data_IF_808499241467
#
_entry.id   IF_808499241467
#
_cell.length_a   1.000
_cell.length_b   1.000
_cell.length_c   1.000
_cell.angle_alpha   90.00
_cell.angle_beta   90.00
_cell.angle_gamma   90.00
#
_symmetry.space_group_name_H-M   'P 1'
#
loop_
_entity.id
_entity.type
_entity.pdbx_description
1 polymer ?
#
# COMPACT_ATOMS: atom_id res chain seq x y z
N UNK A 1 -21.69 -1.12 22.49
CA UNK A 1 -19.76 -1.02 23.23
C UNK A 1 -18.91 0.08 23.12
N UNK A 2 -19.82 1.14 23.68
CA UNK A 2 -19.13 2.82 23.95
C UNK A 2 -17.49 2.44 24.02
N UNK A 3 -16.66 3.18 23.08
CA UNK A 3 -16.02 3.20 23.08
C UNK A 3 -15.98 4.90 23.98
N UNK A 4 -16.11 5.79 25.39
CA UNK A 4 -16.57 6.93 25.95
C UNK A 4 -15.43 7.91 24.38
N UNK A 5 -16.78 8.77 24.23
CA UNK A 5 -15.95 10.17 23.59
C UNK A 5 -14.59 10.58 24.17
N UNK A 6 -14.41 10.78 25.36
CA UNK A 6 -13.12 10.93 25.98
C UNK A 6 -11.56 10.38 25.94
N UNK A 7 -11.64 8.84 25.06
CA UNK A 7 -11.03 8.31 24.70
C UNK A 7 -10.45 8.30 22.79
N UNK A 8 -11.98 8.71 22.56
CA UNK A 8 -11.50 9.33 20.84
C UNK A 8 -10.91 10.85 20.74
N UNK A 9 -11.48 11.76 22.13
CA UNK A 9 -11.01 12.67 22.11
C UNK A 9 -9.40 13.37 22.05
N UNK A 10 -9.06 12.12 23.52
CA UNK A 10 -7.47 12.48 23.92
C UNK A 10 -6.67 11.76 23.12
N UNK A 11 -7.18 11.26 21.80
CA UNK A 11 -5.87 10.31 21.09
C UNK A 11 -6.13 11.57 19.91
N UNK A 12 -6.97 12.64 19.34
CA UNK A 12 -6.86 13.60 18.68
C UNK A 12 -6.14 14.19 19.03
N UNK A 13 -5.98 14.88 20.10
CA UNK A 13 -4.83 15.50 20.88
C UNK A 13 -3.13 14.42 20.55
N UNK A 14 -2.77 13.73 20.34
CA UNK A 14 -1.54 13.05 19.71
C UNK A 14 -1.19 12.87 18.31
N UNK A 15 -0.42 13.71 18.03
CA UNK A 15 0.08 13.77 16.21
C UNK A 15 0.76 12.36 16.12
N UNK A 16 0.54 11.34 15.34
CA UNK A 16 1.02 10.68 14.97
C UNK A 16 2.32 10.31 14.17
N UNK A 17 3.09 11.02 14.66
CA UNK A 17 4.20 11.82 13.69
C UNK A 17 5.47 11.23 13.15
N UNK A 18 5.33 11.30 11.91
CA UNK A 18 6.47 10.70 11.08
C UNK A 18 7.91 12.03 10.55
N UNK A 19 9.02 11.13 10.11
CA UNK A 19 9.81 12.11 9.98
C UNK A 19 9.52 12.93 8.07
N UNK A 20 9.70 14.11 8.15
CA UNK A 20 10.10 14.39 6.61
C UNK A 20 10.05 13.63 5.81
N UNK A 21 9.82 13.18 4.31
CA UNK A 21 10.67 12.26 3.40
C UNK A 21 9.77 10.98 3.27
N UNK A 22 8.67 10.92 4.54
CA UNK A 22 8.43 9.74 4.98
C UNK A 22 7.15 9.06 3.94
N UNK A 23 6.81 8.24 2.97
CA UNK A 23 6.08 8.01 1.67
C UNK A 23 5.03 7.83 2.63
N UNK A 24 3.79 8.24 2.37
CA UNK A 24 2.28 8.18 2.26
C UNK A 24 1.57 7.52 1.40
N UNK A 25 0.75 7.20 0.83
CA UNK A 25 0.22 6.54 -0.36
C UNK A 25 -1.29 7.04 -0.01
N UNK A 26 -1.87 8.05 -1.12
CA UNK A 26 -2.76 8.75 -1.59
C UNK A 26 -3.85 7.64 -1.74
N UNK A 27 -4.82 8.07 -1.95
CA UNK A 27 -6.49 7.58 -2.40
C UNK A 27 -6.46 7.02 -4.10
N UNK A 28 -5.50 8.07 -4.59
CA UNK A 28 -5.06 8.19 -6.16
C UNK A 28 -3.81 7.42 -6.25
N UNK A 29 -3.33 6.92 -5.52
CA UNK A 29 -2.18 5.41 -5.57
C UNK A 29 -1.34 6.22 -6.23
N UNK A 30 -0.58 7.73 -5.97
CA UNK A 30 0.76 7.87 -5.42
C UNK A 30 1.13 7.78 -3.92
N UNK A 31 2.54 7.88 -3.95
CA UNK A 31 3.21 7.67 -2.74
C UNK A 31 4.01 9.18 -2.86
N UNK A 32 3.45 9.53 -1.94
CA UNK A 32 4.23 11.59 -1.70
C UNK A 32 4.60 11.69 -0.62
N UNK A 33 5.49 12.08 -0.18
CA UNK A 33 6.21 12.48 1.04
C UNK A 33 4.99 13.15 2.44
N UNK A 34 4.39 12.49 3.64
CA UNK A 34 4.22 13.28 4.40
C UNK A 34 3.68 14.57 4.50
N UNK A 35 5.03 15.15 4.02
CA UNK A 35 4.98 16.92 4.15
C UNK A 35 4.48 17.75 3.41
N UNK A 36 3.85 16.55 2.32
CA UNK A 36 2.86 17.82 1.21
C UNK A 36 1.85 17.27 1.21
N UNK A 37 1.18 16.40 1.89
CA UNK A 37 -0.14 16.15 2.62
C UNK A 37 -0.91 17.68 3.32
N UNK A 38 -1.98 17.89 2.70
CA UNK A 38 -2.99 19.09 3.09
C UNK A 38 -4.34 18.45 3.45
N UNK A 39 -5.35 19.33 4.98
CA UNK A 39 -6.58 18.84 4.88
C UNK A 39 -7.11 19.02 3.71
N UNK A 40 -7.76 17.30 3.69
CA UNK A 40 -8.96 17.39 2.81
C UNK A 40 -7.95 16.03 1.61
N UNK A 41 -7.00 16.16 2.02
CA UNK A 41 -5.95 15.20 0.69
C UNK A 41 -6.60 14.01 1.11
N UNK A 42 -6.80 12.60 0.49
CA UNK A 42 -7.62 11.52 0.48
C UNK A 42 -6.33 10.89 0.71
N UNK A 43 -6.20 9.72 1.24
CA UNK A 43 -5.46 8.19 1.82
C UNK A 43 -6.17 7.41 1.48
N UNK A 44 -5.21 6.17 1.29
CA UNK A 44 -5.40 4.34 1.16
C UNK A 44 -5.27 4.50 2.57
N UNK A 45 -6.29 3.85 3.81
CA UNK A 45 -5.95 3.82 4.94
C UNK A 45 -6.90 2.85 5.28
N UNK A 46 -7.07 1.92 6.35
CA UNK A 46 -7.56 0.70 7.04
C UNK A 46 -8.83 0.71 8.11
N UNK A 47 -9.27 0.62 8.31
CA UNK A 47 -10.06 0.22 9.94
C UNK A 47 -9.04 0.05 11.30
N UNK A 48 -9.20 1.27 11.97
CA UNK A 48 -8.28 1.14 12.77
C UNK A 48 -8.22 -0.05 14.16
N UNK A 49 -9.46 -0.42 14.51
CA UNK A 49 -9.28 -1.29 15.43
C UNK A 49 -10.04 -2.47 14.42
N UNK A 50 -9.74 -3.67 14.73
CA UNK A 50 -10.25 -4.88 14.22
C UNK A 50 -11.31 -5.53 14.85
N UNK A 51 -13.06 -5.47 14.51
CA UNK A 51 -13.50 -6.03 15.20
C UNK A 51 -13.89 -7.59 15.71
N UNK A 52 -14.10 -7.58 17.53
CA UNK A 52 -14.09 -9.18 17.69
C UNK A 52 -14.39 -10.34 16.43
N UNK A 53 -13.10 -11.08 16.26
CA UNK A 53 -13.00 -12.21 15.23
C UNK A 53 -13.34 -11.94 13.73
N UNK A 54 -13.20 -10.70 13.60
CA UNK A 54 -13.01 -10.02 12.28
C UNK A 54 -11.49 -9.47 12.20
N UNK A 55 -11.29 -9.25 10.34
CA UNK A 55 -10.28 -8.43 9.94
C UNK A 55 -10.44 -7.03 9.51
N UNK A 56 -9.33 -6.25 9.89
CA UNK A 56 -9.20 -4.41 9.61
C UNK A 56 -9.24 -4.57 8.00
N UNK A 57 -10.14 -4.14 7.37
CA UNK A 57 -10.68 -3.13 5.98
C UNK A 57 -10.22 -2.53 5.56
N UNK A 58 -9.30 -2.10 4.47
CA UNK A 58 -8.85 -1.17 3.62
C UNK A 58 -10.05 -0.07 3.38
N UNK A 59 -9.73 0.95 4.15
CA UNK A 59 -10.24 2.36 3.91
C UNK A 59 -10.19 3.50 2.96
N UNK A 60 -10.91 4.73 2.97
CA UNK A 60 -10.60 6.01 2.42
C UNK A 60 -10.31 6.89 3.60
N UNK A 61 -9.08 7.56 3.81
CA UNK A 61 -8.92 8.29 5.16
C UNK A 61 -8.82 9.67 3.94
N UNK A 62 -8.76 10.43 5.04
CA UNK A 62 -9.28 12.23 4.79
C UNK A 62 -8.11 12.64 5.90
N UNK A 63 -7.04 12.94 5.36
CA UNK A 63 -6.49 14.39 6.36
C UNK A 63 -7.50 15.52 6.65
N UNK A 64 -7.29 15.39 7.90
CA UNK A 64 -8.15 16.51 8.87
C UNK A 64 -7.43 17.57 8.97
N UNK A 65 -6.08 17.63 9.07
CA UNK A 65 -4.55 18.55 9.76
C UNK A 65 -3.65 17.89 9.46
N UNK A 66 -2.37 18.79 8.91
CA UNK A 66 -0.95 18.51 9.36
C UNK A 66 -0.50 19.57 9.98
N UNK A 67 0.45 18.79 10.59
CA UNK A 67 1.11 20.01 11.74
C UNK A 67 3.13 19.38 11.67
N UNK A 68 3.68 20.08 11.31
CA UNK A 68 5.24 19.69 11.66
C UNK A 68 5.38 20.45 13.58
N UNK A 69 6.00 19.80 14.12
CA UNK A 69 6.25 19.38 15.63
C UNK A 69 7.78 18.95 15.52
N UNK A 70 8.25 19.79 16.70
CA UNK A 70 9.78 18.63 17.00
C UNK A 70 9.52 17.58 18.00
N UNK A 71 9.89 16.49 18.32
CA UNK A 71 9.73 15.34 19.00
C UNK A 71 10.48 14.31 19.57
N UNK A 72 11.04 14.29 20.52
CA UNK A 72 11.79 12.72 20.62
C UNK A 72 11.14 11.83 19.70
N UNK A 73 12.19 11.30 18.68
CA UNK A 73 12.18 10.43 17.78
C UNK A 73 13.29 8.90 17.82
N UNK A 74 12.83 8.21 17.06
CA UNK A 74 13.56 7.14 17.18
C UNK A 74 13.63 7.02 15.85
N UNK A 75 14.96 5.96 15.03
CA UNK A 75 15.58 5.78 13.86
C UNK A 75 15.35 4.13 13.92
N UNK A 76 14.21 3.52 12.87
CA UNK A 76 13.62 2.03 13.00
C UNK A 76 14.48 1.49 11.74
N UNK A 77 15.41 0.40 11.71
CA UNK A 77 15.89 0.03 10.39
C UNK A 77 14.89 -1.23 10.25
N UNK A 78 14.57 -1.53 8.94
CA UNK A 78 14.30 -3.07 8.81
C UNK A 78 15.10 -3.64 8.35
N UNK A 79 14.85 -5.30 8.08
CA UNK A 79 15.50 -5.99 7.59
C UNK A 79 16.02 -6.44 6.25
N UNK A 80 14.78 -5.14 5.54
CA UNK A 80 15.40 -4.94 3.96
C UNK A 80 15.93 -3.41 3.69
N UNK A 81 17.21 -3.02 5.14
CA UNK A 81 17.35 -1.94 5.05
C UNK A 81 16.79 -0.48 4.72
N UNK A 82 14.96 -0.71 4.70
CA UNK A 82 14.49 0.55 4.66
C UNK A 82 14.66 1.08 6.27
N UNK A 83 14.83 2.70 6.38
CA UNK A 83 15.22 3.58 7.30
C UNK A 83 13.78 3.96 7.67
N UNK A 84 13.10 4.11 8.60
CA UNK A 84 12.18 5.09 8.98
C UNK A 84 12.17 5.70 10.48
N UNK A 85 12.32 6.93 10.32
CA UNK A 85 12.03 7.85 11.85
C UNK A 85 10.41 8.39 12.27
N UNK A 86 10.00 8.06 13.36
CA UNK A 86 9.03 8.24 14.08
C UNK A 86 8.59 8.64 15.54
N UNK A 87 8.24 10.05 15.99
CA UNK A 87 8.20 10.14 17.19
C UNK A 87 8.15 9.00 18.06
N UNK A 88 8.20 9.05 19.28
CA UNK A 88 8.19 7.84 20.50
C UNK A 88 7.15 7.40 21.15
N UNK A 89 5.97 8.25 20.12
CA UNK A 89 4.67 8.00 20.73
C UNK A 89 3.52 7.25 19.73
N UNK A 90 4.36 7.18 18.30
CA UNK A 90 3.55 6.99 17.16
C UNK A 90 3.63 5.36 17.03
N UNK A 91 1.85 5.26 17.05
CA UNK A 91 1.68 3.84 16.79
C UNK A 91 1.93 2.96 15.62
N UNK A 92 2.68 1.54 15.84
CA UNK A 92 2.95 1.09 14.50
C UNK A 92 2.21 -0.12 14.68
N UNK A 93 1.39 -0.37 13.45
CA UNK A 93 0.88 -1.95 13.91
C UNK A 93 1.86 -3.30 13.60
N UNK A 94 1.81 -4.06 15.17
CA UNK A 94 2.98 -4.85 14.78
C UNK A 94 1.96 -6.53 14.93
N UNK A 95 2.60 -7.65 14.36
CA UNK A 95 1.81 -8.57 14.47
C UNK A 95 2.81 -9.95 13.98
N UNK A 96 1.62 -10.95 13.72
CA UNK A 96 2.70 -12.12 13.24
C UNK A 96 1.79 -12.82 11.87
N UNK A 97 1.24 -12.07 11.15
CA UNK A 97 0.56 -12.16 10.10
C UNK A 97 -0.92 -12.37 10.04
N UNK A 98 -1.60 -13.15 11.10
CA UNK A 98 -2.68 -13.16 11.65
C UNK A 98 -3.28 -12.21 12.65
N UNK A 99 -2.23 -11.81 13.82
CA UNK A 99 -2.84 -10.91 14.69
C UNK A 99 -1.78 -9.39 14.54
N UNK A 100 -3.09 -8.71 14.31
CA UNK A 100 -2.29 -7.29 14.72
C UNK A 100 -2.34 -6.70 15.57
N UNK A 101 -1.48 -5.47 16.86
CA UNK A 101 -1.84 -4.77 17.52
C UNK A 101 -1.28 -3.62 17.38
N UNK A 102 -1.44 -2.32 17.86
CA UNK A 102 -0.93 -1.09 17.79
C UNK A 102 -0.18 -0.63 19.12
N UNK A 103 1.39 -0.58 18.88
CA UNK A 103 2.54 -0.42 19.52
C UNK A 103 3.43 0.43 19.03
N UNK A 104 3.32 1.43 20.32
CA UNK A 104 4.03 2.87 19.73
C UNK A 104 5.31 2.79 19.47
N UNK A 105 6.10 3.61 19.35
CA UNK A 105 7.86 3.53 18.14
C UNK A 105 8.63 2.85 19.78
N UNK A 106 8.77 4.00 20.77
CA UNK A 106 9.77 3.31 22.36
C UNK A 106 9.38 2.32 22.69
N UNK A 107 8.43 1.20 22.50
CA UNK A 107 8.54 -0.47 22.60
C UNK A 107 8.47 -1.22 21.70
N UNK A 108 8.98 -0.76 20.60
CA UNK A 108 9.68 -1.91 19.24
C UNK A 108 10.99 -2.42 19.48
N UNK A 109 10.95 -3.15 19.51
CA UNK A 109 12.33 -4.07 19.97
C UNK A 109 12.61 -4.64 18.66
N UNK A 110 14.19 -4.76 18.35
CA UNK A 110 14.80 -5.90 16.77
C UNK A 110 14.25 -7.19 17.29
N UNK A 111 13.42 -8.05 16.39
CA UNK A 111 13.15 -9.03 16.05
C UNK A 111 11.52 -8.79 15.83
N UNK A 112 10.85 -7.99 15.99
CA UNK A 112 9.33 -7.84 16.00
C UNK A 112 9.42 -7.16 14.22
N UNK A 113 7.73 -7.87 13.72
CA UNK A 113 6.97 -8.10 13.08
C UNK A 113 6.14 -6.68 12.41
N UNK A 114 6.76 -5.73 11.39
CA UNK A 114 6.23 -4.42 11.09
C UNK A 114 5.31 -4.91 9.40
N UNK A 115 4.49 -4.96 9.35
CA UNK A 115 3.66 -5.58 8.05
C UNK A 115 3.94 -4.74 6.96
N UNK A 116 4.56 -5.12 6.22
CA UNK A 116 4.84 -4.19 4.38
C UNK A 116 3.12 -4.43 3.92
N UNK A 117 2.58 -3.94 3.90
CA UNK A 117 0.96 -3.89 3.36
C UNK A 117 0.83 -3.91 1.85
N UNK A 118 1.76 -2.77 1.51
CA UNK A 118 1.92 -2.50 -0.32
C UNK A 118 3.43 -2.15 0.09
N UNK A 119 4.11 -2.87 -1.18
CA UNK A 119 5.33 -2.23 -1.80
C UNK A 119 5.39 -0.30 -2.09
N UNK A 120 6.42 0.04 -2.05
CA UNK A 120 6.25 1.59 -2.55
C UNK A 120 6.66 1.67 -4.04
N UNK A 121 5.98 2.51 -4.89
CA UNK A 121 6.52 2.49 -6.33
C UNK A 121 6.58 4.02 -6.49
N UNK A 122 7.19 4.39 -7.34
CA UNK A 122 7.48 5.65 -7.80
C UNK A 122 6.46 5.40 -9.48
N UNK A 123 6.01 6.49 -10.03
CA UNK A 123 5.08 6.53 -11.12
C UNK A 123 6.22 6.67 -12.11
N UNK A 124 6.04 5.49 -13.05
CA UNK A 124 6.97 5.29 -14.37
C UNK A 124 6.67 6.24 -15.85
N UNK A 125 7.09 7.07 -15.67
CA UNK A 125 6.47 8.00 -17.08
C UNK A 125 7.71 7.61 -18.60
N UNK A 126 8.35 6.62 -18.50
CA UNK A 126 8.24 5.99 -19.59
C UNK A 126 7.61 6.13 -20.94
N UNK A 127 7.96 5.88 -22.39
CA UNK A 127 7.27 5.25 -22.95
C UNK A 127 7.01 4.07 -22.88
N UNK A 128 7.75 3.31 -22.42
CA UNK A 128 7.46 1.73 -21.87
C UNK A 128 5.66 1.34 -21.22
N UNK A 129 6.17 2.64 -20.13
CA UNK A 129 4.81 2.71 -19.11
C UNK A 129 3.68 3.17 -20.30
N UNK A 130 3.49 4.18 -20.96
CA UNK A 130 2.98 4.77 -21.26
C UNK A 130 2.33 3.73 -22.40
N UNK A 131 3.01 3.59 -23.47
CA UNK A 131 2.46 2.33 -24.33
C UNK A 131 1.88 1.26 -23.38
N UNK A 132 1.83 0.49 -21.94
CA UNK A 132 1.72 -0.86 -21.24
C UNK A 132 0.13 0.03 -21.09
N UNK A 133 0.11 1.19 -19.78
CA UNK A 133 -0.91 1.76 -19.85
C UNK A 133 -2.66 1.69 -21.37
N UNK A 134 -1.89 2.33 -22.08
CA UNK A 134 -2.77 2.52 -23.05
C UNK A 134 -3.11 1.17 -23.74
N UNK A 135 -2.06 -0.14 -23.70
CA UNK A 135 -2.46 -1.59 -23.74
C UNK A 135 -3.13 -2.12 -22.34
N UNK A 136 -2.95 -1.97 -21.73
CA UNK A 136 -3.96 -2.42 -20.59
C UNK A 136 -5.70 -1.50 -20.38
N UNK A 137 -5.63 -0.20 -20.73
CA UNK A 137 -6.84 0.19 -21.17
C UNK A 137 -7.65 0.09 -22.25
N UNK A 138 -6.98 -0.41 -23.50
CA UNK A 138 -7.67 -1.03 -24.64
C UNK A 138 -8.11 -2.62 -23.90
N UNK A 139 -6.99 -3.49 -23.39
CA UNK A 139 -7.14 -4.92 -23.49
C UNK A 139 -7.41 -5.44 -22.26
N UNK A 140 -7.33 -4.52 -20.65
CA UNK A 140 -7.04 -4.71 -19.49
C UNK A 140 -8.56 -5.18 -19.10
N UNK A 141 -8.49 -5.74 -18.43
CA UNK A 141 -9.81 -5.65 -17.00
C UNK A 141 -8.91 -5.95 -15.79
N UNK A 142 -10.02 -5.43 -14.87
CA UNK A 142 -9.68 -5.26 -13.16
C UNK A 142 -11.27 -5.96 -13.03
N UNK A 143 -10.55 -6.90 -12.09
CA UNK A 143 -11.82 -7.85 -11.28
C UNK A 143 -11.52 -7.49 -9.98
N UNK A 144 -12.61 -6.89 -9.20
CA UNK A 144 -12.76 -6.56 -7.61
C UNK A 144 -13.90 -7.52 -6.89
N UNK A 145 -13.28 -8.76 -6.41
CA UNK A 145 -14.81 -9.49 -6.02
C UNK A 145 -14.29 -9.25 -4.35
N UNK A 146 -14.97 -8.68 -3.71
CA UNK A 146 -14.86 -8.26 -2.26
C UNK A 146 -15.40 -9.41 -1.54
N UNK A 147 -16.16 -10.77 -2.41
CA UNK A 147 -16.61 -11.65 -1.38
C UNK A 147 -15.95 -13.35 -1.59
N UNK A 148 -15.11 -12.81 -2.33
CA UNK A 148 -13.71 -14.51 -2.65
C UNK A 148 -13.00 -13.71 -2.34
N UNK A 149 -11.91 -14.98 -1.94
CA UNK A 149 -10.48 -14.68 -1.29
C UNK A 149 -9.32 -13.73 -2.28
N UNK A 150 -9.41 -13.28 -3.46
CA UNK A 150 -8.71 -12.75 -4.14
C UNK A 150 -9.24 -11.06 -4.80
N UNK A 151 -9.54 -10.00 -4.15
CA UNK A 151 -10.19 -9.26 -4.00
C UNK A 151 -9.80 -7.66 -4.78
N UNK A 152 -9.05 -8.47 -5.79
CA UNK A 152 -8.30 -7.58 -6.96
C UNK A 152 -7.29 -8.41 -7.53
N UNK A 153 -7.54 -8.67 -9.23
CA UNK A 153 -6.71 -8.87 -10.10
C UNK A 153 -7.33 -8.25 -11.70
N UNK A 154 -5.94 -7.96 -11.68
CA UNK A 154 -5.57 -7.24 -13.11
C UNK A 154 -5.15 -8.57 -14.13
N UNK A 155 -6.02 -8.60 -15.60
CA UNK A 155 -5.38 -9.37 -16.41
C UNK A 155 -5.77 -8.30 -17.77
N UNK A 156 -4.83 -8.55 -19.10
CA UNK A 156 -4.46 -8.23 -20.46
C UNK A 156 -4.81 -9.16 -21.03
N UNK A 157 -5.92 -9.29 -21.89
CA UNK A 157 -6.03 -10.29 -23.04
C UNK A 157 -5.70 -9.70 -24.24
N UNK A 158 -4.68 -10.63 -24.97
CA UNK A 158 -4.18 -10.42 -26.53
C UNK A 158 -3.84 -11.80 -27.02
N UNK A 159 -4.05 -11.92 -28.50
CA UNK A 159 -3.87 -12.87 -29.42
C UNK A 159 -2.44 -13.43 -29.11
N UNK A 160 -2.17 -14.41 -30.06
CA UNK A 160 -0.88 -14.94 -29.40
C UNK A 160 0.13 -14.27 -30.11
N UNK A 161 1.12 -13.81 -30.13
CA UNK A 161 2.07 -13.21 -30.93
C UNK A 161 2.61 -12.02 -30.57
N UNK A 162 3.56 -11.13 -31.66
CA UNK A 162 4.67 -10.40 -30.95
C UNK A 162 4.01 -9.48 -30.15
N UNK A 163 2.76 -8.59 -30.28
CA UNK A 163 2.07 -8.00 -29.12
C UNK A 163 2.10 -8.04 -27.47
N UNK A 164 1.62 -9.87 -27.36
CA UNK A 164 1.06 -10.58 -26.02
C UNK A 164 2.78 -10.33 -25.45
N UNK A 165 3.86 -10.91 -26.76
CA UNK A 165 5.71 -11.12 -26.04
C UNK A 165 5.58 -9.65 -25.55
N UNK A 166 5.64 -8.71 -26.12
CA UNK A 166 5.85 -6.97 -26.00
C UNK A 166 5.22 -6.91 -24.67
N UNK A 167 4.13 -6.99 -23.89
CA UNK A 167 3.48 -6.90 -22.76
C UNK A 167 3.82 -8.11 -21.75
N UNK A 168 4.30 -8.87 -21.84
CA UNK A 168 5.02 -9.77 -20.98
C UNK A 168 6.53 -9.33 -20.94
N UNK A 169 7.14 -9.13 -21.76
CA UNK A 169 8.48 -8.56 -21.74
C UNK A 169 8.55 -7.41 -20.66
N UNK A 170 7.78 -6.25 -20.97
CA UNK A 170 7.13 -4.76 -20.08
C UNK A 170 6.98 -5.01 -19.05
N UNK A 171 5.90 -6.31 -18.99
CA UNK A 171 5.58 -6.34 -17.29
C UNK A 171 7.09 -7.11 -16.19
N UNK A 172 8.05 -7.85 -17.23
CA UNK A 172 9.02 -8.35 -16.50
C UNK A 172 9.91 -7.36 -16.22
N UNK A 173 10.25 -6.16 -16.97
CA UNK A 173 11.06 -5.68 -16.77
C UNK A 173 10.95 -4.79 -16.09
N UNK A 174 9.73 -4.78 -15.01
CA UNK A 174 9.57 -3.86 -14.23
C UNK A 174 9.02 -4.51 -12.86
N UNK A 175 9.77 -5.89 -13.00
CA UNK A 175 9.69 -7.11 -11.67
C UNK A 175 8.10 -7.45 -11.56
N UNK A 176 6.74 -7.34 -12.56
CA UNK A 176 6.10 -7.81 -12.12
C UNK A 176 6.09 -9.63 -12.85
N UNK A 177 5.88 -10.55 -11.60
CA UNK A 177 5.04 -12.09 -12.20
C UNK A 177 4.09 -11.94 -12.54
N UNK A 178 4.20 -12.70 -13.87
CA UNK A 178 2.95 -13.07 -14.85
C UNK A 178 2.65 -14.66 -14.97
N UNK A 179 1.40 -15.27 -15.05
CA UNK A 179 1.14 -15.83 -15.63
C UNK A 179 0.21 -15.97 -17.27
N UNK A 180 0.27 -16.76 -18.05
CA UNK A 180 -0.57 -16.37 -19.47
C UNK A 180 -1.64 -18.09 -19.42
N UNK A 181 -2.82 -17.60 -19.89
CA UNK A 181 -3.81 -18.77 -19.97
C UNK A 181 -4.32 -18.41 -21.00
N UNK A 182 -5.15 -19.61 -21.62
CA UNK A 182 -5.66 -19.89 -22.92
C UNK A 182 -7.05 -19.39 -22.55
N UNK A 183 -7.80 -18.27 -22.98
CA UNK A 183 -8.92 -17.49 -23.05
C UNK A 183 -9.51 -17.67 -24.22
N UNK A 184 -11.38 -18.09 -23.98
CA UNK A 184 -12.31 -18.18 -24.89
C UNK A 184 -11.49 -19.44 -26.09
N UNK A 185 -11.89 -18.77 -27.30
CA UNK A 185 -11.12 -19.63 -28.26
C UNK A 185 -9.86 -19.39 -28.81
N UNK A 186 -8.84 -20.28 -28.67
CA UNK A 186 -7.54 -19.90 -29.33
C UNK A 186 -7.54 -18.99 -30.52
N UNK A 187 -6.93 -18.00 -30.67
CA UNK A 187 -5.55 -17.96 -30.22
C UNK A 187 -5.58 -17.09 -28.82
N UNK A 188 -6.56 -16.49 -28.75
CA UNK A 188 -7.04 -15.80 -27.72
C UNK A 188 -6.38 -16.18 -25.81
N UNK A 189 -5.20 -15.23 -25.15
CA UNK A 189 -4.88 -15.47 -24.34
C UNK A 189 -5.14 -14.16 -23.26
N UNK A 190 -4.97 -14.76 -21.87
CA UNK A 190 -5.24 -13.83 -20.42
C UNK A 190 -4.23 -13.71 -20.23
N UNK A 191 -3.14 -12.61 -19.73
CA UNK A 191 -2.03 -12.52 -19.16
C UNK A 191 -2.50 -11.91 -17.86
N UNK A 192 -2.18 -12.61 -16.90
CA UNK A 192 -2.57 -12.20 -15.30
C UNK A 192 -1.64 -11.28 -14.59
N UNK A 193 -1.46 -10.64 -14.24
CA UNK A 193 -0.97 -9.92 -13.03
C UNK A 193 -0.61 -10.90 -11.60
N UNK A 194 0.38 -11.58 -11.46
CA UNK A 194 0.43 -12.09 -9.93
C UNK A 194 0.94 -11.24 -8.76
N UNK A 195 0.34 -11.80 -7.47
CA UNK A 195 0.99 -10.88 -6.01
C UNK A 195 -0.50 -10.24 -6.08
N UNK A 196 -1.29 -10.65 -6.19
CA UNK A 196 -2.44 -10.13 -6.08
C UNK A 196 -2.67 -8.63 -6.06
N UNK A 197 -3.87 -8.03 -4.66
CA UNK A 197 -4.04 -6.62 -4.09
C UNK A 197 -2.75 -6.00 -4.65
N UNK A 198 -1.97 -6.43 -3.71
CA UNK A 198 -0.44 -5.27 -3.55
C UNK A 198 0.26 -5.35 -4.89
N UNK A 199 0.32 -6.32 -5.81
CA UNK A 199 0.99 -6.05 -7.03
C UNK A 199 -0.07 -4.95 -8.08
N UNK A 200 -1.52 -5.62 -7.76
CA UNK A 200 -2.46 -4.92 -8.55
C UNK A 200 -1.96 -3.47 -8.51
N UNK A 201 -2.23 -2.87 -7.30
CA UNK A 201 -2.59 -1.85 -6.93
C UNK A 201 -1.46 -1.23 -7.05
N UNK A 202 -0.17 -1.73 -6.90
CA UNK A 202 1.21 -1.29 -7.47
C UNK A 202 1.60 -1.17 -9.07
N UNK A 203 1.03 -1.89 -10.15
CA UNK A 203 0.37 -1.58 -11.21
C UNK A 203 -0.50 -0.08 -12.12
N UNK A 204 -1.88 -0.53 -11.32
CA UNK A 204 -2.60 0.47 -10.93
C UNK A 204 -1.54 1.93 -10.55
N UNK A 205 -1.19 2.26 -10.16
CA UNK A 205 -0.18 3.58 -9.02
C UNK A 205 1.16 3.53 -9.75
N UNK A 206 1.91 2.95 -10.73
CA UNK A 206 2.87 2.83 -10.97
C UNK A 206 2.92 3.17 -12.58
N UNK A 207 2.05 2.23 -13.68
CA UNK A 207 2.35 2.26 -14.83
C UNK A 207 0.51 3.16 -14.94
N UNK A 208 -0.10 3.81 -14.14
CA UNK A 208 -1.19 4.66 -14.59
C UNK A 208 -2.56 4.14 -15.98
N UNK A 209 -2.97 3.54 -15.76
CA UNK A 209 -3.87 3.19 -16.57
C UNK A 209 -5.11 4.14 -16.69
N UNK A 210 -5.45 5.20 -17.38
CA UNK A 210 -6.63 5.79 -17.12
C UNK A 210 -7.99 5.01 -17.13
N UNK A 211 -8.25 4.33 -17.84
CA UNK A 211 -9.66 3.53 -17.48
C UNK A 211 -9.28 2.80 -16.38
N UNK A 212 -8.36 2.19 -16.79
CA UNK A 212 -8.44 1.07 -15.32
C UNK A 212 -8.27 1.50 -13.93
N UNK A 213 -7.64 2.72 -13.82
CA UNK A 213 -7.74 3.21 -12.22
C UNK A 213 -8.83 4.04 -12.03
N UNK A 214 -9.47 4.34 -13.00
CA UNK A 214 -11.06 4.95 -12.92
C UNK A 214 -11.86 3.82 -12.61
N UNK A 215 -12.02 2.65 -12.68
CA UNK A 215 -12.46 1.57 -12.12
C UNK A 215 -12.17 0.62 -10.90
N UNK A 216 -11.19 1.44 -10.01
CA UNK A 216 -10.77 0.97 -9.21
C UNK A 216 -11.54 1.32 -8.07
N UNK A 217 -12.25 0.76 -7.10
CA UNK A 217 -13.20 1.15 -6.15
C UNK A 217 -12.31 0.76 -4.67
N UNK A 218 -11.89 1.31 -3.93
CA UNK A 218 -10.85 1.21 -2.54
C UNK A 218 -11.28 0.88 -1.55
N UNK A 219 -13.00 0.96 -1.68
CA UNK A 219 -13.90 0.39 -0.51
C UNK A 219 -14.39 -1.13 -0.59
N UNK A 220 -13.84 -1.38 -2.10
CA UNK A 220 -13.96 -3.33 -2.47
C UNK A 220 -12.78 -3.92 -2.31
N UNK A 221 -11.82 -3.12 -2.08
CA UNK A 221 -10.57 -3.75 -1.82
C UNK A 221 -10.54 -4.63 -0.46
N UNK A 222 -11.40 -4.85 0.25
CA UNK A 222 -11.86 -5.85 1.29
C UNK A 222 -10.79 -6.42 2.60
N UNK A 223 -10.27 -7.11 3.33
CA UNK A 223 -9.36 -7.23 4.12
C UNK A 223 -8.19 -6.87 4.18
N UNK A 224 -7.61 -5.62 4.93
CA UNK A 224 -6.06 -6.10 4.95
C UNK A 224 -5.51 -7.33 5.63
N UNK A 225 -4.10 -7.64 4.65
CA UNK A 225 -3.67 -9.03 4.44
C UNK A 225 -2.03 -8.13 4.29
N UNK A 226 -1.20 -8.94 5.23
CA UNK A 226 0.43 -8.48 4.92
C UNK A 226 0.96 -8.93 3.43
N UNK A 227 1.61 -8.22 2.17
CA UNK A 227 2.24 -8.56 1.46
C UNK A 227 3.12 -9.77 1.87
N UNK A 228 2.87 -11.00 1.69
CA UNK A 228 3.65 -12.04 2.38
C UNK A 228 4.97 -12.66 1.18
N UNK A 229 5.66 -11.50 0.26
CA UNK A 229 6.71 -12.02 -0.43
C UNK A 229 7.87 -12.29 0.88
N UNK A 230 8.06 -11.14 1.33
CA UNK A 230 8.98 -11.31 2.57
C UNK A 230 8.53 -10.83 3.78
N UNK A 231 9.03 -11.60 4.97
CA UNK A 231 8.64 -11.24 6.24
C UNK A 231 10.23 -10.17 6.69
N UNK A 232 9.59 -8.54 6.77
CA UNK A 232 10.59 -7.81 6.77
C UNK A 232 10.49 -7.93 8.50
N UNK A 233 11.91 -7.80 9.44
CA UNK A 233 11.39 -7.58 10.57
C UNK A 233 12.12 -6.19 10.89
N UNK A 234 12.33 -5.61 12.33
CA UNK A 234 12.86 -4.89 12.86
C UNK A 234 14.54 -5.33 13.29
N UNK A 235 15.83 -4.73 12.56
CA UNK A 235 16.67 -4.90 12.64
C UNK A 235 17.85 -4.33 14.38
N UNK A 236 17.28 -2.84 13.66
CA UNK A 236 17.67 -1.94 14.78
C UNK A 236 16.48 -1.13 15.19
N UNK A 237 17.01 -0.83 16.18
CA UNK A 237 15.73 0.70 16.81
C UNK A 237 17.14 1.56 17.67
N UNK A 238 17.30 3.19 17.15
CA UNK A 238 18.11 3.86 17.45
C UNK A 238 16.95 4.95 18.17
N UNK A 239 17.52 5.50 19.33
CA UNK A 239 16.95 6.88 20.24
C UNK A 239 18.25 7.95 19.29
N UNK A 240 17.23 8.96 18.56
CA UNK A 240 18.41 9.98 17.79
C UNK A 240 18.07 11.29 18.39
N UNK A 241 17.28 11.90 19.25
CA UNK A 241 17.14 12.50 20.29
C UNK A 241 15.46 13.54 19.47
N UNK A 242 15.77 14.65 19.92
CA UNK A 242 14.70 15.69 19.12
C UNK A 242 14.76 15.69 17.91
N UNK A 243 13.75 15.63 16.89
CA UNK A 243 13.49 15.37 15.49
C UNK A 243 12.89 16.64 15.24
N UNK A 244 12.55 16.82 13.73
CA UNK A 244 11.29 17.46 13.18
C UNK A 244 10.51 16.22 12.61
N UNK A 245 9.29 16.62 13.20
CA UNK A 245 8.11 15.54 12.76
C UNK A 245 7.12 16.01 12.43
N UNK A 246 5.89 15.07 11.41
CA UNK A 246 5.18 15.75 10.63
C UNK A 246 3.93 14.56 10.89
N UNK A 247 2.43 15.11 11.69
CA UNK A 247 1.78 14.49 11.93
C UNK A 247 0.44 15.07 11.13
#
# INVERSE_FOLDING_TARGET
>A
DDLTDEMVEKRITGYQCVAPGTRVLRADLRWVPVETLNAGDQLISFDEYALSGQRRHWRRGVVLETKRIERPAVKLTLSDGTELIAANDHPWLVGNGHNYKWQETRLLKPGMFLPKLLPVWDEDTSYGAGWLAGMADGEGTISQQFQTGNPLELAIYQVEGPVLTKVAFRLESRGFSTVIHDHGNPPCKRLVILGGKAEGLRFLGSIRPLRLLSKLNLDELGAVKAHNREIVTLSDVELIGPQVVIG
#
